data_IF_588218195802
#
_entry.id   IF_588218195802
#
_cell.length_a   1.000
_cell.length_b   1.000
_cell.length_c   1.000
_cell.angle_alpha   90.00
_cell.angle_beta   90.00
_cell.angle_gamma   90.00
#
_symmetry.space_group_name_H-M   'P 1'
#
loop_
_entity.id
_entity.type
_entity.pdbx_description
1 polymer ?
#
# COMPACT_ATOMS: atom_id res chain seq x y z
N UNK A 1 15.54 -32.38 -47.56
CA UNK A 1 14.04 -31.34 -47.03
C UNK A 1 13.61 -29.76 -48.04
N UNK A 2 12.39 -30.21 -48.43
CA UNK A 2 11.78 -28.91 -49.03
C UNK A 2 11.45 -27.82 -48.38
N UNK A 3 11.96 -26.54 -48.57
CA UNK A 3 11.58 -25.19 -47.94
C UNK A 3 10.17 -25.27 -47.26
N UNK A 4 9.71 -25.16 -48.26
CA UNK A 4 8.07 -25.29 -47.30
C UNK A 4 7.66 -26.02 -45.78
N UNK A 5 8.62 -27.08 -46.23
CA UNK A 5 8.61 -28.26 -44.76
C UNK A 5 9.50 -27.32 -43.97
N UNK A 6 10.64 -26.77 -44.30
CA UNK A 6 11.29 -26.01 -42.92
C UNK A 6 10.53 -25.09 -42.57
N UNK A 7 9.97 -24.23 -43.48
CA UNK A 7 9.06 -22.62 -42.73
C UNK A 7 8.31 -23.18 -42.06
N UNK A 8 7.24 -24.56 -42.64
CA UNK A 8 6.14 -24.78 -41.52
C UNK A 8 6.47 -25.42 -40.49
N UNK A 9 7.57 -25.95 -39.99
CA UNK A 9 8.01 -26.27 -38.65
C UNK A 9 8.60 -24.81 -37.87
N UNK A 10 9.25 -23.89 -38.62
CA UNK A 10 9.31 -22.58 -37.75
C UNK A 10 8.50 -21.67 -37.50
N UNK A 11 7.38 -21.72 -38.37
CA UNK A 11 6.34 -21.26 -38.17
C UNK A 11 5.20 -22.01 -36.83
N UNK A 12 5.20 -23.31 -36.86
CA UNK A 12 4.98 -24.66 -35.92
C UNK A 12 5.23 -24.10 -34.61
N UNK A 13 6.79 -23.97 -34.60
CA UNK A 13 7.36 -24.04 -33.40
C UNK A 13 6.98 -22.84 -32.84
N UNK A 14 7.56 -21.23 -33.58
CA UNK A 14 6.87 -20.11 -32.74
C UNK A 14 5.48 -20.20 -32.30
N UNK A 15 4.35 -20.34 -33.02
CA UNK A 15 3.18 -20.75 -32.73
C UNK A 15 3.28 -21.26 -31.57
N UNK A 16 4.11 -22.45 -31.41
CA UNK A 16 3.35 -23.46 -29.96
C UNK A 16 4.30 -22.94 -28.90
N UNK A 17 5.36 -21.93 -29.10
CA UNK A 17 6.29 -20.82 -27.96
C UNK A 17 5.24 -19.89 -27.69
N UNK A 18 4.54 -19.37 -28.10
CA UNK A 18 3.54 -18.29 -28.06
C UNK A 18 1.86 -18.56 -27.30
N UNK A 19 2.02 -19.47 -27.50
CA UNK A 19 0.42 -20.41 -26.90
C UNK A 19 0.94 -20.98 -25.35
N UNK A 20 2.53 -21.69 -25.78
CA UNK A 20 2.88 -21.93 -23.95
C UNK A 20 3.23 -21.12 -23.28
N UNK A 21 4.07 -19.79 -23.74
CA UNK A 21 3.81 -18.30 -22.65
C UNK A 21 2.64 -17.76 -22.23
N UNK A 22 1.80 -18.21 -22.82
CA UNK A 22 -0.03 -17.51 -22.57
C UNK A 22 -0.54 -18.39 -22.06
N UNK A 23 -0.51 -19.88 -21.60
CA UNK A 23 -0.76 -20.90 -21.37
C UNK A 23 0.02 -20.50 -19.62
N UNK A 24 0.99 -20.40 -19.51
CA UNK A 24 1.60 -20.59 -18.60
C UNK A 24 1.56 -19.23 -17.38
N UNK A 25 1.51 -18.27 -18.13
CA UNK A 25 1.17 -16.77 -17.61
C UNK A 25 -0.58 -16.76 -17.16
N UNK A 26 -1.51 -17.38 -18.02
CA UNK A 26 -2.77 -17.60 -17.68
C UNK A 26 -2.78 -18.70 -15.86
N UNK A 27 -1.75 -20.01 -15.83
CA UNK A 27 -2.00 -20.62 -15.10
C UNK A 27 -1.13 -19.91 -13.83
N UNK A 28 -0.39 -19.11 -14.06
CA UNK A 28 0.46 -18.40 -13.28
C UNK A 28 -0.69 -17.62 -12.27
N UNK A 29 -1.60 -16.56 -12.74
CA UNK A 29 -2.79 -15.83 -12.75
C UNK A 29 -3.72 -16.22 -12.42
N UNK A 30 -4.15 -17.31 -12.49
CA UNK A 30 -5.20 -18.71 -12.06
C UNK A 30 -4.78 -19.23 -10.72
N UNK A 31 -3.79 -19.43 -10.43
CA UNK A 31 -3.01 -20.10 -9.36
C UNK A 31 -2.64 -18.59 -8.00
N UNK A 32 -2.57 -17.53 -8.60
CA UNK A 32 -2.39 -16.51 -7.73
C UNK A 32 -3.81 -16.06 -7.53
N UNK A 33 -4.60 -16.17 -8.29
CA UNK A 33 -6.20 -15.83 -8.04
C UNK A 33 -6.47 -16.97 -6.88
N UNK A 34 -6.58 -18.49 -7.39
CA UNK A 34 -6.82 -19.73 -6.25
C UNK A 34 -6.12 -19.30 -4.95
N UNK A 35 -5.26 -18.73 -4.65
CA UNK A 35 -4.56 -18.72 -3.94
C UNK A 35 -4.81 -17.65 -2.48
N UNK A 36 -5.45 -16.58 -3.49
CA UNK A 36 -6.20 -15.29 -3.02
C UNK A 36 -7.12 -15.45 -2.52
N UNK A 37 -8.40 -16.38 -3.00
CA UNK A 37 -9.33 -16.63 -2.26
C UNK A 37 -9.65 -17.49 -1.72
N UNK A 38 -8.61 -18.62 -1.35
CA UNK A 38 -8.11 -19.49 -0.68
C UNK A 38 -8.04 -19.01 0.53
N UNK A 39 -6.87 -17.94 0.83
CA UNK A 39 -6.68 -17.24 2.24
C UNK A 39 -8.21 -16.17 2.61
N UNK A 40 -8.92 -15.66 1.72
CA UNK A 40 -9.99 -15.09 1.81
C UNK A 40 -11.42 -16.15 2.62
N UNK A 41 -11.18 -17.14 2.51
CA UNK A 41 -11.78 -17.79 3.30
C UNK A 41 -11.85 -18.12 5.17
N UNK A 42 -10.57 -18.22 4.94
CA UNK A 42 -9.44 -18.17 6.05
C UNK A 42 -9.62 -17.26 7.30
N UNK A 43 -9.80 -16.12 6.99
CA UNK A 43 -9.98 -14.63 6.87
C UNK A 43 -11.13 -14.05 7.88
N UNK A 44 -12.24 -14.79 7.30
CA UNK A 44 -13.74 -13.98 7.60
C UNK A 44 -13.91 -14.56 9.49
N UNK A 45 -13.40 -14.98 10.22
CA UNK A 45 -13.40 -14.95 11.28
C UNK A 45 -12.55 -13.77 12.77
N UNK A 46 -11.74 -13.33 12.03
CA UNK A 46 -11.09 -12.76 13.10
C UNK A 46 -11.84 -10.83 13.09
N UNK A 47 -12.42 -10.82 13.81
CA UNK A 47 -12.90 -9.82 14.31
C UNK A 47 -12.10 -8.90 15.28
N UNK A 48 -10.65 -9.34 15.08
CA UNK A 48 -9.87 -8.25 15.35
C UNK A 48 -9.84 -6.85 15.12
N UNK A 49 -10.79 -5.84 14.75
CA UNK A 49 -10.67 -4.52 14.49
C UNK A 49 -10.92 -4.42 16.03
N UNK A 50 -10.08 -4.21 17.19
CA UNK A 50 -10.41 -3.64 18.27
C UNK A 50 -10.89 -2.17 18.59
N UNK A 51 -12.04 -2.39 19.54
CA UNK A 51 -12.48 -0.66 19.59
C UNK A 51 -11.54 0.00 20.07
N UNK A 52 -10.50 -0.06 20.39
CA UNK A 52 -9.72 1.32 20.87
C UNK A 52 -8.82 1.91 20.40
N UNK A 53 -9.19 2.16 18.48
CA UNK A 53 -8.35 2.92 17.76
C UNK A 53 -8.25 4.50 18.04
N UNK A 54 -6.99 5.02 19.22
CA UNK A 54 -6.38 6.02 19.21
C UNK A 54 -6.93 7.05 17.84
N UNK A 55 -7.63 8.00 18.14
CA UNK A 55 -7.62 9.25 17.16
C UNK A 55 -7.85 9.87 17.52
N UNK A 56 -7.04 11.32 16.88
CA UNK A 56 -6.20 12.75 17.08
C UNK A 56 -7.19 13.81 16.26
N UNK A 57 -7.62 14.94 16.51
CA UNK A 57 -8.28 15.94 16.38
C UNK A 57 -6.93 16.73 15.59
N UNK A 58 -7.33 17.24 14.71
CA UNK A 58 -5.68 17.71 14.29
C UNK A 58 -6.06 19.27 14.02
N UNK A 59 -7.00 19.41 14.48
CA UNK A 59 -8.06 20.99 14.04
C UNK A 59 -8.07 21.12 12.55
N UNK A 60 -8.11 20.18 11.54
CA UNK A 60 -8.90 19.90 9.86
C UNK A 60 -10.36 20.88 9.74
N UNK A 61 -9.99 21.36 9.32
CA UNK A 61 -11.28 22.02 8.46
C UNK A 61 -12.45 21.35 8.11
N UNK A 62 -12.45 20.23 7.83
CA UNK A 62 -13.13 19.22 7.42
C UNK A 62 -13.70 18.46 8.57
N UNK A 63 -13.17 18.98 9.93
CA UNK A 63 -13.01 17.82 11.71
C UNK A 63 -13.08 16.47 10.87
N UNK A 64 -12.18 15.74 10.18
CA UNK A 64 -11.70 14.65 10.16
C UNK A 64 -10.71 14.57 11.09
N UNK A 65 -10.98 13.05 12.08
CA UNK A 65 -10.07 12.92 13.44
C UNK A 65 -9.18 11.65 12.58
N UNK A 66 -8.09 11.71 12.82
CA UNK A 66 -7.16 10.55 12.24
C UNK A 66 -6.59 9.52 13.23
N UNK A 67 -6.55 8.48 12.72
CA UNK A 67 -5.63 7.43 13.60
C UNK A 67 -4.32 7.99 14.21
N UNK A 68 -3.98 8.15 15.48
CA UNK A 68 -2.85 8.29 15.84
C UNK A 68 -1.22 7.29 15.42
N UNK A 69 -1.95 6.24 14.78
CA UNK A 69 -0.86 5.07 13.91
C UNK A 69 -1.70 4.37 13.09
N UNK A 70 -1.05 3.76 12.92
CA UNK A 70 -1.24 2.42 11.76
C UNK A 70 -2.32 1.90 12.58
N UNK A 71 -2.98 1.00 11.40
CA UNK A 71 -4.15 -0.38 12.18
C UNK A 71 -2.68 -1.59 12.61
N UNK A 72 -2.88 -1.57 13.99
CA UNK A 72 -2.46 -3.08 14.53
C UNK A 72 -3.29 -4.30 14.58
N UNK A 73 -2.33 -5.31 14.65
CA UNK A 73 -2.89 -7.07 14.96
C UNK A 73 -3.27 -6.68 16.70
N UNK A 74 -3.06 -8.00 17.49
CA UNK A 74 -3.49 -8.57 18.56
C UNK A 74 -2.59 -8.26 19.46
N UNK A 75 -1.47 -8.19 18.89
CA UNK A 75 0.08 -8.80 18.99
C UNK A 75 0.63 -7.06 19.25
N UNK A 76 0.07 -5.91 18.80
CA UNK A 76 0.79 -4.71 18.48
C UNK A 76 1.37 -4.58 17.21
N UNK A 77 1.52 -5.13 16.53
CA UNK A 77 1.93 -5.47 15.10
C UNK A 77 1.10 -4.66 14.14
N UNK A 78 2.13 -3.99 13.05
CA UNK A 78 1.57 -2.80 11.91
C UNK A 78 0.79 -4.14 11.03
N UNK A 79 -0.50 -4.06 10.90
CA UNK A 79 -1.04 -5.15 10.07
C UNK A 79 -1.37 -4.33 9.03
N UNK A 80 -0.83 -5.48 7.38
CA UNK A 80 -0.66 -5.20 6.18
C UNK A 80 -2.05 -5.99 5.33
N UNK A 81 -2.41 -5.06 4.67
CA UNK A 81 -3.90 -5.18 4.18
C UNK A 81 -4.25 -5.10 2.97
N UNK A 82 -4.80 -6.18 2.16
CA UNK A 82 -4.81 -5.80 0.55
C UNK A 82 -5.89 -4.74 0.50
N UNK A 83 -5.90 -4.18 -0.91
CA UNK A 83 -6.89 -2.90 -0.95
C UNK A 83 -8.58 -3.38 -0.79
N UNK A 84 -8.43 -4.70 -1.14
CA UNK A 84 -9.87 -5.07 -0.87
C UNK A 84 -10.56 -4.99 0.30
N UNK A 85 -9.66 -5.33 1.35
CA UNK A 85 -10.20 -5.19 2.65
C UNK A 85 -10.00 -4.27 3.46
N UNK A 86 -8.83 -3.39 2.70
CA UNK A 86 -8.56 -2.04 3.55
C UNK A 86 -9.89 -1.02 3.25
N UNK A 87 -10.31 -1.07 2.11
CA UNK A 87 -11.21 -0.43 1.63
C UNK A 87 -12.57 -0.64 2.71
N UNK A 88 -13.03 -1.59 3.22
CA UNK A 88 -14.18 -1.59 4.13
C UNK A 88 -13.84 -0.94 5.45
N UNK A 89 -12.82 -0.50 6.18
CA UNK A 89 -12.00 -0.26 6.98
C UNK A 89 -11.79 1.62 7.62
N UNK A 90 -12.34 2.14 6.66
CA UNK A 90 -12.93 3.93 6.84
C UNK A 90 -11.22 4.37 6.34
N UNK A 91 -10.69 3.92 4.81
CA UNK A 91 -9.66 4.89 4.79
C UNK A 91 -9.93 6.15 4.26
N UNK A 92 -8.85 7.37 4.55
CA UNK A 92 -9.12 9.07 4.01
C UNK A 92 -9.58 8.81 2.71
N UNK A 93 -10.41 9.49 2.38
CA UNK A 93 -10.28 9.99 0.85
C UNK A 93 -9.39 10.91 0.57
N UNK A 94 -8.89 10.77 -0.98
CA UNK A 94 -8.35 11.91 -1.39
C UNK A 94 -8.16 13.50 -1.30
N UNK A 95 -9.51 14.00 -0.70
CA UNK A 95 -9.99 15.25 -0.65
C UNK A 95 -9.27 15.22 1.45
N UNK A 96 -9.06 14.41 1.89
CA UNK A 96 -8.83 14.60 3.32
C UNK A 96 -7.40 14.29 3.17
N UNK A 97 -6.58 13.44 2.30
CA UNK A 97 -4.89 13.47 2.56
C UNK A 97 -4.90 14.91 1.88
N UNK A 98 -5.25 15.29 0.84
CA UNK A 98 -4.99 16.78 0.31
C UNK A 98 -4.85 17.74 1.47
N UNK A 99 -5.72 17.84 2.00
CA UNK A 99 -6.64 18.59 3.51
C UNK A 99 -5.20 18.19 4.45
N UNK A 100 -5.08 17.21 4.85
CA UNK A 100 -3.50 16.63 5.47
C UNK A 100 -2.80 17.37 4.83
N UNK A 101 -2.42 17.27 3.84
CA UNK A 101 -0.58 17.82 2.96
C UNK A 101 -0.75 19.39 3.23
N UNK A 102 -1.88 19.75 3.22
CA UNK A 102 -1.89 21.56 3.01
C UNK A 102 -2.15 22.31 4.27
N UNK A 103 -2.84 21.34 5.47
CA UNK A 103 -3.19 22.32 6.85
C UNK A 103 -2.14 21.82 7.84
N UNK A 104 -1.26 20.62 7.58
CA UNK A 104 -0.33 20.41 8.64
C UNK A 104 1.05 20.31 8.19
N UNK A 105 1.90 20.77 9.13
CA UNK A 105 3.44 20.76 9.10
C UNK A 105 4.05 19.05 9.09
N UNK A 106 4.80 18.88 8.50
CA UNK A 106 5.57 17.64 8.10
C UNK A 106 6.83 17.68 8.56
N UNK A 107 7.56 16.38 9.45
CA UNK A 107 8.85 16.80 10.07
C UNK A 107 9.07 15.37 9.48
N UNK A 108 10.00 14.94 8.96
CA UNK A 108 10.53 13.31 8.80
C UNK A 108 12.22 13.65 9.73
N UNK A 109 12.03 12.45 10.73
CA UNK A 109 13.07 11.81 11.45
C UNK A 109 13.90 10.84 10.59
N UNK A 110 15.19 11.06 10.30
CA UNK A 110 16.08 10.56 9.86
C UNK A 110 17.20 9.56 10.29
N UNK A 111 17.67 8.45 9.86
CA UNK A 111 19.15 8.06 9.91
C UNK A 111 20.34 9.26 10.15
N UNK A 112 21.40 8.74 10.98
CA UNK A 112 22.48 9.63 11.85
C UNK A 112 23.06 9.55 9.96
N UNK A 113 22.86 9.16 9.44
CA UNK A 113 23.69 9.29 7.86
C UNK A 113 22.76 10.18 6.56
N UNK A 114 21.38 10.31 7.46
CA UNK A 114 20.04 11.16 6.78
C UNK A 114 19.72 10.56 5.32
N UNK A 115 20.09 9.38 5.39
CA UNK A 115 19.57 8.74 4.09
C UNK A 115 18.48 7.85 4.22
N UNK A 116 17.98 7.33 5.47
CA UNK A 116 16.87 6.56 5.56
C UNK A 116 15.52 7.19 6.64
N UNK A 117 14.70 7.42 5.82
CA UNK A 117 13.04 7.78 7.20
C UNK A 117 12.94 6.62 8.18
N UNK A 118 13.55 7.14 8.81
CA UNK A 118 12.55 6.34 10.25
C UNK A 118 10.99 6.66 10.36
N UNK A 119 10.52 7.53 10.35
CA UNK A 119 9.26 7.93 10.36
C UNK A 119 8.69 9.47 10.17
N UNK A 120 7.90 9.53 9.74
CA UNK A 120 7.06 10.92 9.30
C UNK A 120 6.51 11.55 10.49
N UNK A 121 6.37 12.62 11.22
CA UNK A 121 5.17 12.83 12.28
C UNK A 121 4.80 14.25 11.48
N UNK A 122 3.57 14.29 11.18
CA UNK A 122 2.38 15.29 10.59
C UNK A 122 1.42 16.25 12.21
N UNK A 123 2.06 17.07 12.07
CA UNK A 123 1.56 18.01 13.64
C UNK A 123 0.52 19.09 12.87
N UNK A 124 -0.84 19.05 13.34
CA UNK A 124 -2.18 19.45 12.69
C UNK A 124 -1.97 20.96 13.23
N UNK A 125 -3.13 21.95 12.88
CA UNK A 125 -2.81 23.96 13.38
C UNK A 125 -3.15 23.40 14.84
N UNK A 126 -4.25 22.42 15.67
CA UNK A 126 -4.05 21.99 17.07
C UNK A 126 -2.80 21.97 18.13
N UNK A 127 -1.61 21.65 17.56
CA UNK A 127 -0.83 21.06 17.79
C UNK A 127 -0.73 19.67 18.08
N UNK A 128 -2.19 18.82 17.95
CA UNK A 128 -2.44 17.52 17.81
C UNK A 128 -0.61 16.97 16.73
N UNK A 129 -0.83 15.71 16.98
CA UNK A 129 0.08 15.03 16.07
C UNK A 129 -0.12 13.90 15.85
N UNK A 130 -0.02 13.08 14.58
CA UNK A 130 0.23 11.96 14.06
C UNK A 130 1.71 11.49 13.72
N UNK A 131 2.13 10.59 14.27
CA UNK A 131 3.51 9.60 13.58
C UNK A 131 3.01 8.58 13.07
N UNK A 132 3.80 8.32 11.74
CA UNK A 132 3.49 7.58 10.68
C UNK A 132 4.98 6.85 10.80
N UNK A 133 5.10 5.48 11.18
CA UNK A 133 6.40 4.91 11.60
C UNK A 133 6.45 4.35 9.79
N UNK A 134 8.11 4.36 9.27
CA UNK A 134 8.42 3.64 8.14
C UNK A 134 8.71 1.81 8.01
N UNK A 135 7.23 1.14 7.89
CA UNK A 135 7.10 -0.34 8.01
C UNK A 135 7.21 -0.87 6.47
N UNK A 136 7.25 -0.04 5.49
CA UNK A 136 7.14 -0.67 4.12
C UNK A 136 6.29 -1.13 3.68
N UNK A 137 6.07 -2.64 2.99
CA UNK A 137 4.85 -3.08 2.12
C UNK A 137 4.91 -4.54 2.40
N UNK A 138 4.44 -5.30 1.96
CA UNK A 138 3.82 -6.89 1.61
C UNK A 138 3.71 -7.48 0.00
N UNK A 139 4.29 -8.16 -0.37
CA UNK A 139 4.42 -8.29 -1.54
C UNK A 139 4.30 -10.25 -1.53
N UNK A 140 3.08 -10.64 -1.80
CA UNK A 140 2.83 -12.04 -0.58
C UNK A 140 3.65 -12.54 0.50
N UNK A 141 4.37 -13.40 0.57
CA UNK A 141 4.86 -13.36 1.59
C UNK A 141 6.18 -12.85 2.65
N UNK A 142 6.51 -11.99 1.45
CA UNK A 142 8.04 -10.92 1.55
C UNK A 142 7.02 -9.89 2.15
N UNK A 143 7.71 -9.15 3.47
CA UNK A 143 7.78 -7.50 3.84
C UNK A 143 9.09 -6.97 2.89
N UNK A 144 8.78 -6.56 2.25
CA UNK A 144 9.78 -4.76 1.51
C UNK A 144 10.07 -3.95 2.78
N UNK A 145 10.58 -3.88 3.94
CA UNK A 145 10.47 -3.04 5.02
C UNK A 145 11.89 -1.95 4.77
N UNK A 146 12.21 -1.28 5.01
CA UNK A 146 13.01 0.05 4.79
C UNK A 146 14.18 -0.57 5.15
N UNK A 147 15.03 -2.05 5.50
CA UNK A 147 16.62 -2.56 6.02
C UNK A 147 17.08 -2.66 4.93
N UNK A 148 16.71 -2.42 3.49
CA UNK A 148 17.44 -2.29 2.14
C UNK A 148 17.32 -0.72 1.49
N UNK A 149 16.99 0.40 2.57
CA UNK A 149 17.37 1.71 2.28
C UNK A 149 15.89 1.93 1.14
N UNK A 150 14.86 1.41 1.42
CA UNK A 150 13.69 2.18 0.89
C UNK A 150 13.01 2.98 2.35
N UNK A 151 13.35 4.08 1.55
CA UNK A 151 12.98 5.55 2.67
C UNK A 151 11.70 5.92 2.59
N UNK A 152 10.53 4.94 2.33
CA UNK A 152 9.20 5.68 2.25
C UNK A 152 7.92 5.07 2.81
N UNK A 153 7.11 6.01 3.51
CA UNK A 153 6.01 5.34 4.70
C UNK A 153 4.45 5.37 3.36
N UNK A 154 4.19 4.21 3.63
CA UNK A 154 2.80 3.89 2.52
C UNK A 154 1.45 4.04 3.10
N UNK A 155 0.49 4.04 2.80
CA UNK A 155 -0.64 3.58 3.46
C UNK A 155 -2.09 3.91 2.11
N UNK A 156 -2.87 2.98 2.08
CA UNK A 156 -3.99 2.98 1.31
C UNK A 156 -5.26 3.87 2.13
N UNK A 157 -5.22 4.83 0.65
CA UNK A 157 -6.89 5.76 0.39
C UNK A 157 -7.40 5.36 0.08
N UNK A 158 -9.26 5.85 0.01
CA UNK A 158 -9.99 5.55 -1.08
C UNK A 158 -9.76 5.50 -2.02
N UNK A 159 -10.60 4.60 -2.92
CA UNK A 159 -10.38 4.66 -4.54
C UNK A 159 -11.63 3.85 -5.06
N UNK A 160 -12.34 4.91 -6.05
CA UNK A 160 -13.61 4.78 -6.24
C UNK A 160 -13.58 3.94 -7.59
N UNK A 161 -12.31 4.04 -8.31
CA UNK A 161 -11.49 3.71 -9.59
C UNK A 161 -11.96 2.10 -9.99
N UNK A 162 -12.35 1.55 -11.10
CA UNK A 162 -12.03 -0.03 -10.98
C UNK A 162 -10.67 0.03 -11.80
N UNK A 163 -10.08 -1.00 -11.50
CA UNK A 163 -8.76 -1.45 -11.91
C UNK A 163 -8.28 -2.22 -11.01
N UNK A 164 -6.87 -2.51 -11.45
CA UNK A 164 -5.40 -2.89 -10.76
C UNK A 164 -4.69 -2.18 -9.78
N UNK A 165 -4.72 -1.15 -10.14
CA UNK A 165 -3.69 -0.13 -9.74
C UNK A 165 -4.67 1.03 -8.58
N UNK A 166 -4.31 0.89 -7.63
CA UNK A 166 -5.30 1.70 -6.31
C UNK A 166 -4.92 2.70 -5.67
N UNK A 167 -5.10 3.67 -4.86
CA UNK A 167 -4.80 5.27 -4.77
C UNK A 167 -3.92 4.72 -3.48
N UNK A 168 -2.70 5.12 -2.79
CA UNK A 168 -2.06 4.93 -1.94
C UNK A 168 -1.08 6.10 -1.75
N UNK A 169 -0.85 6.79 -0.38
CA UNK A 169 -0.11 8.24 0.12
C UNK A 169 1.43 7.48 -0.36
N UNK A 170 2.61 7.84 -0.45
CA UNK A 170 3.71 7.69 -0.44
C UNK A 170 4.18 8.94 0.35
N UNK A 171 4.96 8.43 1.58
CA UNK A 171 5.83 9.98 1.58
C UNK A 171 7.19 9.27 1.73
N UNK A 172 7.78 9.88 1.30
CA UNK A 172 9.63 10.06 1.11
C UNK A 172 10.29 11.22 0.86
N UNK A 173 11.64 11.11 0.91
CA UNK A 173 12.45 11.99 1.23
C UNK A 173 12.76 12.78 0.16
N UNK A 174 13.02 14.29 0.30
CA UNK A 174 13.29 15.04 -0.98
C UNK A 174 14.83 15.48 -0.45
N UNK A 175 15.46 16.43 -1.43
CA UNK A 175 16.78 16.55 -1.35
C UNK A 175 17.02 17.88 -0.23
N UNK A 176 16.04 18.50 0.12
CA UNK A 176 16.50 19.01 1.48
C UNK A 176 15.42 18.77 2.99
N UNK A 177 16.02 17.91 2.68
CA UNK A 177 15.68 17.28 3.94
C UNK A 177 14.33 16.95 5.03
N UNK A 178 13.36 17.61 4.28
CA UNK A 178 11.45 17.25 4.12
C UNK A 178 10.82 16.23 3.49
N UNK A 179 10.24 15.23 4.34
CA UNK A 179 9.54 14.67 3.58
C UNK A 179 8.49 15.07 2.66
N UNK A 180 8.10 14.83 1.52
CA UNK A 180 7.78 14.68 0.79
C UNK A 180 6.21 13.82 0.59
N UNK A 181 5.35 14.45 0.65
CA UNK A 181 3.63 13.48 0.63
C UNK A 181 3.01 13.62 -0.85
N UNK A 182 3.04 12.58 -1.42
CA UNK A 182 2.46 12.41 -2.77
C UNK A 182 1.11 11.06 -2.63
N UNK A 183 0.47 11.19 -3.41
CA UNK A 183 -0.75 10.37 -3.65
C UNK A 183 -0.45 10.10 -5.28
N UNK A 184 -0.02 8.48 -5.35
CA UNK A 184 -0.03 7.46 -6.53
C UNK A 184 -0.40 6.29 -6.41
N UNK A 185 -0.50 6.05 -7.62
CA UNK A 185 -1.14 4.73 -8.27
C UNK A 185 -0.11 3.45 -7.78
N UNK A 186 -0.64 2.27 -6.97
CA UNK A 186 -0.07 1.26 -6.38
C UNK A 186 -0.93 -0.37 -6.69
N UNK A 187 -0.29 -1.08 -6.82
CA UNK A 187 -0.80 -2.57 -7.48
C UNK A 187 -1.86 -2.73 -6.76
N UNK A 188 -2.73 -3.09 -6.39
CA UNK A 188 -3.58 -3.57 -5.62
C UNK A 188 -3.86 -4.77 -4.58
N UNK A 189 -2.78 -5.38 -5.35
CA UNK A 189 -2.33 -6.89 -4.52
C UNK A 189 -1.35 -6.75 -3.43
N UNK A 190 -0.87 -5.62 -3.96
CA UNK A 190 0.26 -4.88 -2.60
C UNK A 190 -0.76 -5.24 -1.04
N UNK A 191 0.07 -5.62 0.16
CA UNK A 191 -0.25 -5.31 0.95
C UNK A 191 0.48 -3.59 1.82
N UNK A 192 -0.73 -2.75 1.90
CA UNK A 192 -0.03 -1.96 2.95
C UNK A 192 -0.18 -1.90 3.78
N UNK A 193 0.43 -1.03 5.13
CA UNK A 193 -0.32 -0.42 6.29
C UNK A 193 -1.69 0.58 6.28
N UNK A 194 -2.69 0.56 7.17
CA UNK A 194 -4.30 0.75 6.82
C UNK A 194 -3.88 1.99 8.02
N UNK A 195 -4.44 3.58 7.60
CA UNK A 195 -4.35 4.68 8.57
C UNK A 195 -5.78 4.62 8.06
N UNK A 196 -6.85 4.67 9.10
CA UNK A 196 -8.19 5.16 8.87
C UNK A 196 -8.28 6.38 9.90
N UNK A 197 -9.83 6.84 8.85
CA UNK A 197 -10.31 8.16 9.74
C UNK A 197 -11.72 7.93 9.95
N UNK A 198 -11.98 8.93 11.03
CA UNK A 198 -13.40 9.08 11.31
C UNK A 198 -14.27 10.53 11.44
N UNK A 199 -15.33 10.26 11.48
CA UNK A 199 -15.84 12.01 11.18
C UNK A 199 -16.64 12.34 12.62
#
# INVERSE_FOLDING_TARGET
>A
MNKVQERAEIYANEKMNELMVKAIAQAYIDGYQSGYNDRDSEIEESNCIGNDIVVRDLGLPSGTLWAADYLEDENGDTTFIPYAKAAKLGLPTKEQVDELIESCRWIGNYSSSGWTLYNAICIGPTGERIKLDSRGYKVGDMVVDNSYGHDTIYFWIQDNEDGNEKNAVKIHRVSDGKPSVDIIKIFSGYELPVLIVRK
#
